data_IF_275963496427
#
_entry.id   IF_275963496427
#
_cell.length_a   1.000
_cell.length_b   1.000
_cell.length_c   1.000
_cell.angle_alpha   90.00
_cell.angle_beta   90.00
_cell.angle_gamma   90.00
#
_symmetry.space_group_name_H-M   'P 1'
#
loop_
_entity.id
_entity.type
_entity.pdbx_description
1 polymer ?
#
# COMPACT_ATOMS: atom_id res chain seq x y z
N UNK A 1 -4.96 -23.88 14.20
CA UNK A 1 -4.70 -22.15 14.03
C UNK A 1 -5.09 -21.58 12.81
N UNK A 2 -5.86 -20.45 13.27
CA UNK A 2 -6.08 -19.52 12.01
C UNK A 2 -4.68 -19.03 12.05
N UNK A 3 -4.04 -18.51 10.65
CA UNK A 3 -3.01 -17.68 10.50
C UNK A 3 -3.18 -16.69 9.21
N UNK A 4 -2.61 -15.49 9.39
CA UNK A 4 -3.02 -14.70 8.03
C UNK A 4 -2.11 -15.02 6.73
N UNK A 5 -3.03 -14.57 5.48
CA UNK A 5 -2.48 -15.02 4.40
C UNK A 5 -1.58 -14.23 3.54
N UNK A 6 -0.36 -14.44 3.06
CA UNK A 6 0.74 -13.70 2.18
C UNK A 6 0.65 -14.14 0.68
N UNK A 7 0.96 -13.18 0.23
CA UNK A 7 1.48 -13.95 -1.49
C UNK A 7 3.11 -13.84 -1.08
N UNK A 8 3.47 -14.42 -2.49
CA UNK A 8 5.28 -14.07 -2.54
C UNK A 8 5.76 -13.31 -3.41
N UNK A 9 4.35 -12.75 -3.97
CA UNK A 9 4.94 -11.59 -5.21
C UNK A 9 3.32 -11.42 -5.65
N UNK A 10 3.74 -10.71 -7.15
CA UNK A 10 2.84 -10.23 -7.91
C UNK A 10 2.87 -10.15 -9.24
N UNK A 11 2.61 -9.07 -10.17
CA UNK A 11 2.59 -9.20 -11.60
C UNK A 11 3.69 -7.74 -11.98
N UNK A 12 4.22 -7.41 -10.61
CA UNK A 12 5.04 -6.22 -10.39
C UNK A 12 6.58 -6.71 -9.64
N UNK A 13 5.88 -7.43 -8.64
CA UNK A 13 7.45 -8.45 -7.70
C UNK A 13 7.37 -9.38 -7.61
N UNK A 14 8.30 -9.87 -7.46
CA UNK A 14 9.12 -11.11 -6.89
C UNK A 14 9.68 -11.15 -5.71
N UNK A 15 9.47 -12.53 -5.07
CA UNK A 15 10.79 -12.94 -4.08
C UNK A 15 10.13 -12.32 -2.24
N UNK A 16 9.40 -12.08 -2.25
CA UNK A 16 9.31 -11.22 -1.18
C UNK A 16 7.73 -11.48 -0.59
N UNK A 17 7.10 -11.74 0.76
CA UNK A 17 6.07 -11.51 0.98
C UNK A 17 5.03 -10.37 1.31
N UNK A 18 3.84 -10.76 0.69
CA UNK A 18 3.18 -9.15 0.19
C UNK A 18 1.96 -9.25 1.09
N UNK A 19 1.66 -9.11 2.20
CA UNK A 19 0.67 -8.99 3.13
C UNK A 19 -0.50 -7.40 2.71
N UNK A 20 -2.04 -7.81 2.66
CA UNK A 20 -2.74 -6.92 2.19
C UNK A 20 -4.13 -7.22 3.16
N UNK A 21 -5.09 -6.06 3.13
CA UNK A 21 -6.51 -5.83 3.86
C UNK A 21 -7.12 -4.66 3.13
N UNK A 22 -8.44 -4.95 2.91
CA UNK A 22 -9.43 -4.43 1.97
C UNK A 22 -8.98 -2.79 1.53
N UNK A 23 -8.81 -2.53 0.45
CA UNK A 23 -8.64 -0.89 0.15
C UNK A 23 -9.85 -0.22 0.74
N UNK A 24 -9.13 1.31 0.53
CA UNK A 24 -10.75 1.81 1.00
C UNK A 24 -11.05 1.75 2.35
N UNK A 25 -11.60 0.97 2.64
CA UNK A 25 -12.28 0.02 4.50
C UNK A 25 -11.19 0.51 5.57
N UNK A 26 -9.80 -0.36 5.06
CA UNK A 26 -8.62 -0.17 6.17
C UNK A 26 -7.53 1.28 5.76
N UNK A 27 -8.21 2.50 5.10
CA UNK A 27 -7.25 3.15 4.79
C UNK A 27 -8.08 4.54 5.47
N UNK A 28 -7.85 4.96 6.19
CA UNK A 28 -8.56 6.33 7.05
C UNK A 28 -7.80 7.29 6.41
N UNK A 29 -6.83 7.87 6.26
CA UNK A 29 -6.45 8.65 5.73
C UNK A 29 -6.47 8.99 4.18
N UNK A 30 -6.91 8.33 3.23
CA UNK A 30 -7.22 7.91 1.84
C UNK A 30 -8.02 9.21 1.05
N UNK A 31 -7.24 9.61 0.41
CA UNK A 31 -7.90 11.16 -0.16
C UNK A 31 -7.96 10.92 -1.65
N UNK A 32 -7.88 11.51 -2.51
CA UNK A 32 -7.87 11.16 -3.86
C UNK A 32 -8.09 9.98 -4.83
N UNK A 33 -7.53 8.55 -3.67
CA UNK A 33 -7.38 7.23 -4.40
C UNK A 33 -8.78 6.54 -3.01
N UNK A 34 -9.63 7.12 -2.57
CA UNK A 34 -10.90 6.47 -1.83
C UNK A 34 -11.56 5.80 -2.79
N UNK A 35 -10.92 4.58 -3.05
CA UNK A 35 -11.94 3.58 -3.83
C UNK A 35 -12.66 2.30 -2.99
N UNK A 36 -13.72 1.64 -3.03
CA UNK A 36 -13.93 0.34 -2.09
C UNK A 36 -14.20 -0.56 -3.73
N UNK A 37 -13.99 -1.85 -3.30
CA UNK A 37 -14.56 -3.15 -3.96
C UNK A 37 -15.71 -3.52 -3.16
N UNK A 38 -16.90 -3.22 -3.26
CA UNK A 38 -17.99 -3.99 -2.33
C UNK A 38 -17.48 -5.47 -1.91
N UNK A 39 -17.89 -5.72 -0.31
CA UNK A 39 -16.99 -7.37 -0.01
C UNK A 39 -17.74 -8.15 -0.69
N UNK A 40 -19.36 -8.18 -0.97
CA UNK A 40 -20.00 -9.43 -1.68
C UNK A 40 -19.94 -9.80 -3.00
N UNK A 41 -19.98 -8.17 -3.52
CA UNK A 41 -20.01 -8.29 -5.20
C UNK A 41 -18.80 -8.29 -5.86
N UNK A 42 -17.96 -7.43 -5.43
CA UNK A 42 -16.56 -6.49 -6.07
C UNK A 42 -17.28 -5.78 -7.32
N UNK A 43 -18.26 -4.73 -6.89
CA UNK A 43 -18.84 -3.47 -7.65
C UNK A 43 -17.83 -2.47 -6.92
N UNK A 44 -17.65 -1.51 -7.79
CA UNK A 44 -16.61 -0.50 -7.63
C UNK A 44 -17.20 0.77 -6.96
N UNK A 45 -16.98 1.04 -5.84
CA UNK A 45 -17.98 2.65 -5.22
C UNK A 45 -16.76 3.60 -5.38
N UNK A 46 -16.25 4.49 -5.52
CA UNK A 46 -15.44 5.78 -6.02
C UNK A 46 -16.34 6.57 -4.75
N UNK A 47 -15.03 7.30 -3.58
CA UNK A 47 -15.70 8.17 -2.63
C UNK A 47 -14.19 8.70 -2.34
N UNK A 48 -13.94 9.47 -3.53
CA UNK A 48 -12.16 10.39 -3.32
C UNK A 48 -12.68 11.52 -1.83
N UNK A 49 -11.69 12.02 -1.38
CA UNK A 49 -11.70 12.89 -0.38
C UNK A 49 -10.38 13.86 -1.33
N UNK A 50 -11.34 15.11 -1.40
CA UNK A 50 -10.23 16.00 -1.93
C UNK A 50 -9.76 17.06 -0.86
N UNK A 51 -10.10 17.35 0.48
CA UNK A 51 -9.45 17.92 1.45
C UNK A 51 -8.54 17.59 1.86
N UNK A 52 -7.41 18.32 2.02
CA UNK A 52 -5.99 18.06 2.14
C UNK A 52 -5.32 17.13 1.46
N UNK A 53 -5.50 17.08 0.18
CA UNK A 53 -4.32 16.57 -0.53
C UNK A 53 -4.01 17.58 -1.67
N UNK A 54 -2.80 16.83 -1.95
CA UNK A 54 -2.15 18.10 -3.36
C UNK A 54 -1.97 17.40 -4.46
N UNK A 55 -2.40 16.32 -4.33
CA UNK A 55 -2.40 15.08 -6.05
C UNK A 55 -3.36 15.56 -6.50
N UNK A 56 -3.14 15.19 -7.70
CA UNK A 56 -4.56 15.03 -9.00
C UNK A 56 -5.30 13.96 -8.85
N UNK A 57 -6.36 13.65 -9.54
CA UNK A 57 -7.17 12.43 -8.64
C UNK A 57 -6.64 11.25 -9.68
N UNK A 58 -6.59 10.38 -9.10
CA UNK A 58 -6.60 9.09 -8.99
C UNK A 58 -7.52 7.79 -8.79
N UNK A 59 -7.54 6.76 -9.14
CA UNK A 59 -8.32 5.84 -8.47
C UNK A 59 -7.51 4.86 -7.79
N UNK A 60 -7.60 4.02 -6.62
CA UNK A 60 -6.77 2.77 -6.40
C UNK A 60 -6.55 1.83 -6.59
N UNK A 61 -5.33 1.29 -7.24
CA UNK A 61 -5.16 0.37 -7.99
C UNK A 61 -5.68 -0.67 -7.14
N UNK A 62 -5.36 -1.04 -6.28
CA UNK A 62 -5.30 -2.18 -5.07
C UNK A 62 -6.94 -2.22 -5.06
N UNK A 63 -8.07 -1.52 -4.87
CA UNK A 63 -9.64 -1.31 -5.32
C UNK A 63 -9.79 -2.03 -6.30
N UNK A 64 -9.58 -1.75 -7.21
CA UNK A 64 -9.62 -2.67 -8.66
C UNK A 64 -9.22 -4.01 -8.33
N UNK A 65 -7.72 -4.34 -8.12
CA UNK A 65 -7.49 -5.43 -8.03
C UNK A 65 -8.52 -6.44 -7.02
N UNK A 66 -9.66 -6.01 -6.17
CA UNK A 66 -10.50 -6.63 -5.24
C UNK A 66 -12.00 -6.88 -6.07
N UNK A 67 -11.85 -6.45 -7.25
CA UNK A 67 -13.22 -6.58 -8.45
C UNK A 67 -12.93 -8.19 -8.41
N UNK A 68 -11.79 -9.16 -8.01
CA UNK A 68 -11.48 -10.48 -8.01
C UNK A 68 -11.89 -10.77 -7.22
N UNK A 69 -12.67 -11.82 -6.67
CA UNK A 69 -13.25 -12.28 -5.77
C UNK A 69 -12.11 -13.18 -5.14
N UNK A 70 -11.16 -13.61 -5.43
CA UNK A 70 -10.00 -14.22 -4.46
C UNK A 70 -9.32 -13.61 -3.76
N UNK A 71 -9.09 -12.27 -4.48
CA UNK A 71 -7.86 -11.48 -4.04
C UNK A 71 -9.03 -10.54 -2.93
N UNK A 72 -10.08 -10.39 -3.29
CA UNK A 72 -10.81 -9.90 -2.07
C UNK A 72 -11.61 -10.62 -0.66
N UNK A 73 -11.28 -11.77 -0.87
CA UNK A 73 -11.57 -12.48 0.28
C UNK A 73 -10.82 -12.53 0.95
N UNK A 74 -9.13 -12.83 0.59
CA UNK A 74 -7.95 -13.07 0.94
C UNK A 74 -7.74 -11.91 2.02
N UNK A 75 -8.08 -10.70 1.02
CA UNK A 75 -7.55 -9.30 2.52
C UNK A 75 -8.55 -9.21 3.76
N UNK A 76 -9.86 -9.61 2.93
CA UNK A 76 -10.97 -9.55 4.26
C UNK A 76 -10.88 -10.28 5.03
N UNK A 77 -10.54 -11.76 4.71
CA UNK A 77 -10.16 -12.67 5.18
C UNK A 77 -8.76 -12.23 6.92
N UNK A 78 -7.93 -11.65 6.15
CA UNK A 78 -7.14 -11.16 7.29
C UNK A 78 -7.65 -9.97 8.54
N UNK A 79 -8.15 -8.61 7.18
CA UNK A 79 -8.92 -7.87 7.80
C UNK A 79 -9.81 -8.39 9.51
N UNK A 80 -11.00 -9.15 8.82
CA UNK A 80 -10.98 -9.70 10.13
C UNK A 80 -10.44 -10.89 11.29
N UNK A 81 -10.05 -11.60 10.45
CA UNK A 81 -8.91 -12.18 11.93
C UNK A 81 -8.00 -11.48 12.84
N UNK A 82 -7.85 -10.22 11.95
CA UNK A 82 -6.50 -9.24 12.73
C UNK A 82 -8.15 -8.26 14.02
N UNK A 83 -8.76 -8.20 13.34
CA UNK A 83 -10.30 -7.94 14.07
C UNK A 83 -10.91 -9.01 15.43
N UNK A 84 -10.32 -10.04 15.15
CA UNK A 84 -11.03 -11.26 16.01
C UNK A 84 -10.22 -11.14 17.58
N UNK A 85 -9.07 -11.11 16.78
CA UNK A 85 -7.84 -11.22 17.51
C UNK A 85 -7.72 -9.91 18.60
N UNK A 86 -8.10 -8.98 17.23
CA UNK A 86 -7.55 -7.65 18.84
C UNK A 86 -8.94 -7.47 19.52
N UNK A 87 -10.17 -8.01 19.26
CA UNK A 87 -11.56 -7.31 19.98
C UNK A 87 -11.58 -8.81 21.15
N UNK A 88 -10.91 -9.43 21.18
CA UNK A 88 -11.36 -10.78 21.95
C UNK A 88 -9.85 -11.02 23.02
N UNK A 89 -8.76 -10.09 22.99
CA UNK A 89 -7.73 -10.45 23.79
C UNK A 89 -7.76 -9.27 24.59
N UNK A 90 -7.39 -9.78 26.05
CA UNK A 90 -7.57 -8.90 27.27
C UNK A 90 -5.83 -7.66 26.79
N UNK A 91 -4.89 -8.26 26.30
CA UNK A 91 -3.79 -8.08 25.72
C UNK A 91 -3.64 -7.97 24.02
N UNK A 92 -4.49 -6.67 23.38
CA UNK A 92 -4.34 -6.43 22.07
C UNK A 92 -2.77 -6.77 21.29
N UNK A 93 -1.89 -6.16 21.49
CA UNK A 93 -0.96 -5.53 20.93
C UNK A 93 -0.18 -7.01 20.93
N UNK A 94 0.49 -7.97 22.07
CA UNK A 94 0.68 -8.81 22.15
C UNK A 94 0.28 -10.06 20.75
N UNK A 95 -1.02 -9.93 21.48
CA UNK A 95 -2.04 -10.79 20.36
C UNK A 95 -1.87 -10.84 18.83
N UNK A 96 -1.59 -9.16 18.20
CA UNK A 96 -1.93 -8.88 17.42
C UNK A 96 -0.40 -9.52 16.94
N UNK A 97 1.04 -8.87 17.47
CA UNK A 97 1.86 -9.32 16.90
C UNK A 97 2.49 -10.76 17.19
N UNK A 98 2.07 -11.37 18.06
CA UNK A 98 2.09 -12.77 17.51
C UNK A 98 1.59 -13.30 16.37
N UNK A 99 0.20 -13.19 16.21
CA UNK A 99 -0.22 -13.22 15.21
C UNK A 99 0.49 -12.80 13.76
N UNK A 100 0.69 -12.01 14.07
CA UNK A 100 1.81 -11.51 12.53
C UNK A 100 2.90 -12.16 12.61
N UNK A 101 3.55 -12.42 13.45
CA UNK A 101 5.05 -13.40 13.65
C UNK A 101 4.56 -14.95 13.34
N UNK A 102 3.66 -15.68 13.63
CA UNK A 102 3.58 -17.06 13.59
C UNK A 102 2.72 -17.05 12.17
N UNK A 103 2.10 -16.23 11.15
CA UNK A 103 1.86 -15.98 10.14
C UNK A 103 2.77 -15.55 9.09
N UNK A 104 3.92 -14.91 9.53
CA UNK A 104 5.46 -15.19 8.88
C UNK A 104 6.09 -16.02 8.54
N UNK A 105 6.02 -16.81 9.85
CA UNK A 105 7.01 -17.80 10.35
C UNK A 105 6.79 -19.52 9.62
N UNK A 106 5.31 -19.45 9.49
CA UNK A 106 4.83 -20.49 8.55
C UNK A 106 5.19 -19.78 6.76
N UNK A 107 5.50 -18.76 6.39
CA UNK A 107 6.31 -18.69 4.66
C UNK A 107 7.56 -19.13 4.63
N UNK A 108 7.41 -18.79 3.37
CA UNK A 108 8.90 -19.35 2.79
C UNK A 108 10.02 -18.64 3.57
N UNK A 109 11.11 -18.68 3.68
CA UNK A 109 12.19 -17.51 4.04
C UNK A 109 12.56 -16.67 2.55
N UNK A 110 12.42 -15.23 2.87
CA UNK A 110 12.58 -14.43 2.50
C UNK A 110 12.90 -12.83 2.85
N UNK A 111 13.58 -12.43 2.07
CA UNK A 111 14.57 -11.07 2.86
C UNK A 111 12.99 -9.92 2.54
N UNK A 112 12.54 -9.61 2.61
CA UNK A 112 11.71 -8.82 1.99
C UNK A 112 10.20 -8.89 2.13
N UNK A 113 9.60 -8.57 3.05
CA UNK A 113 7.85 -8.09 3.75
C UNK A 113 7.34 -6.94 3.24
N UNK A 114 6.53 -6.91 2.26
CA UNK A 114 5.70 -5.60 1.73
C UNK A 114 4.54 -5.74 2.50
N UNK A 115 4.44 -4.60 3.74
CA UNK A 115 2.82 -4.30 3.89
C UNK A 115 2.22 -3.48 3.36
N UNK A 116 0.97 -4.02 3.07
CA UNK A 116 -0.08 -3.21 2.83
C UNK A 116 0.39 -3.23 0.81
N UNK A 117 0.45 -4.06 0.20
CA UNK A 117 -0.05 -3.81 -1.63
C UNK A 117 -1.75 -3.14 -1.18
N UNK A 118 -2.60 -3.24 -0.30
CA UNK A 118 -3.42 -3.10 -0.35
C UNK A 118 -4.10 -3.05 1.24
N UNK A 119 -5.05 -1.49 1.25
CA UNK A 119 -5.15 -1.01 2.52
C UNK A 119 -3.95 -0.02 3.06
N UNK A 120 -4.46 0.08 4.53
CA UNK A 120 -3.11 0.76 4.87
C UNK A 120 -3.31 0.74 6.61
N UNK A 121 -2.47 0.86 7.47
CA UNK A 121 -2.18 1.10 8.89
C UNK A 121 -3.61 1.64 9.24
N UNK A 122 -4.85 1.17 9.58
CA UNK A 122 -6.27 1.41 9.93
C UNK A 122 -5.97 1.81 11.62
N UNK A 123 -5.04 1.65 12.50
CA UNK A 123 -4.88 1.59 14.09
C UNK A 123 -3.18 2.28 14.27
N UNK A 124 -3.25 2.68 14.91
CA UNK A 124 -1.77 3.26 15.53
C UNK A 124 -1.27 1.81 16.26
N UNK A 125 -2.17 0.84 17.08
CA UNK A 125 -1.94 -0.15 18.11
C UNK A 125 -1.55 -1.55 16.54
N UNK A 126 -2.30 -1.33 15.37
CA UNK A 126 -1.93 -2.01 14.46
C UNK A 126 -0.61 -1.88 13.47
N UNK A 127 -0.22 -0.63 13.75
CA UNK A 127 0.67 0.18 13.51
C UNK A 127 1.40 -0.75 13.88
N UNK A 128 1.51 -0.18 15.46
CA UNK A 128 2.73 -0.89 16.34
C UNK A 128 3.05 -2.74 16.52
N UNK A 129 1.92 -3.29 16.24
CA UNK A 129 2.22 -5.12 15.97
C UNK A 129 3.10 -4.95 14.93
N UNK A 130 3.17 -4.61 14.07
CA UNK A 130 3.83 -4.58 12.87
C UNK A 130 5.11 -4.32 13.05
N UNK A 131 5.49 -2.61 13.35
CA UNK A 131 6.52 -2.53 14.10
C UNK A 131 7.53 -3.46 15.33
N UNK A 132 6.79 -4.68 15.91
CA UNK A 132 6.80 -5.29 16.85
C UNK A 132 7.64 -6.58 15.89
N UNK A 133 6.52 -6.86 15.34
CA UNK A 133 7.20 -8.40 14.55
C UNK A 133 8.79 -7.59 13.67
N UNK A 134 8.54 -6.95 13.22
CA UNK A 134 9.67 -6.44 12.49
C UNK A 134 11.01 -6.16 13.73
N UNK A 135 11.21 -5.85 14.30
CA UNK A 135 11.68 -5.80 15.68
C UNK A 135 12.04 -6.87 15.54
N UNK A 136 11.38 -7.78 15.90
CA UNK A 136 11.72 -9.49 16.35
C UNK A 136 12.44 -10.49 15.27
N UNK A 137 11.88 -9.57 14.01
CA UNK A 137 12.53 -10.62 12.31
C UNK A 137 13.71 -9.26 11.93
N UNK A 138 14.63 -9.04 12.53
CA UNK A 138 15.76 -8.27 12.10
C UNK A 138 16.32 -8.58 11.13
N UNK A 139 16.29 -9.86 10.37
CA UNK A 139 17.02 -10.68 9.15
C UNK A 139 16.08 -9.90 7.83
N UNK A 140 14.55 -9.41 7.84
CA UNK A 140 13.86 -9.57 6.51
C UNK A 140 13.76 -7.61 6.80
N UNK A 141 13.55 -7.43 5.79
CA UNK A 141 13.47 -5.76 5.44
C UNK A 141 11.88 -5.49 5.34
N UNK A 142 11.12 -4.93 6.16
CA UNK A 142 9.63 -4.48 6.33
C UNK A 142 10.02 -3.21 5.69
N UNK A 143 8.35 -3.16 4.70
CA UNK A 143 8.36 -1.99 3.74
C UNK A 143 6.90 -1.62 3.76
N UNK A 144 6.25 -0.53 3.88
CA UNK A 144 5.26 -0.03 3.26
C UNK A 144 5.18 1.36 2.76
N UNK A 145 4.21 1.52 1.69
CA UNK A 145 3.45 2.98 1.49
C UNK A 145 2.36 3.34 2.32
N UNK A 146 2.17 4.46 2.71
CA UNK A 146 0.96 5.03 3.91
C UNK A 146 0.92 6.40 3.40
N UNK A 147 -0.66 6.17 3.69
CA UNK A 147 -1.14 8.15 4.02
C UNK A 147 -1.38 8.08 5.31
N UNK A 148 -1.19 7.25 6.28
CA UNK A 148 -1.74 7.31 7.68
C UNK A 148 -0.06 8.20 8.53
N UNK A 149 -0.59 9.25 8.35
CA UNK A 149 1.13 9.80 8.41
C UNK A 149 1.28 10.79 9.72
N UNK A 150 -0.01 10.88 10.47
CA UNK A 150 -0.36 11.04 11.73
C UNK A 150 0.28 10.05 12.60
N UNK A 151 -0.12 8.51 12.61
CA UNK A 151 0.33 7.62 13.34
C UNK A 151 1.55 7.48 12.82
N UNK A 152 2.38 7.00 12.03
CA UNK A 152 3.54 7.85 11.87
C UNK A 152 4.70 8.55 12.28
N UNK A 153 4.02 9.86 12.48
CA UNK A 153 4.60 10.91 13.44
C UNK A 153 4.53 10.33 14.74
N UNK A 154 3.80 9.78 15.45
CA UNK A 154 3.19 9.50 16.60
C UNK A 154 4.48 8.44 17.37
N UNK A 155 4.42 7.23 15.83
CA UNK A 155 5.48 6.47 16.33
C UNK A 155 6.99 6.53 16.05
N UNK A 156 7.13 7.24 15.39
CA UNK A 156 8.60 7.94 14.48
C UNK A 156 9.60 7.47 15.20
N UNK A 157 10.07 7.55 17.18
CA UNK A 157 11.11 6.78 18.00
C UNK A 157 10.59 5.51 18.47
N UNK A 158 9.61 4.93 17.93
CA UNK A 158 9.80 3.32 17.75
C UNK A 158 9.87 2.15 16.30
N UNK A 159 10.28 3.08 15.32
CA UNK A 159 10.14 2.40 14.02
C UNK A 159 11.74 1.74 13.99
N UNK A 160 11.68 0.54 13.97
CA UNK A 160 12.94 -0.20 13.65
C UNK A 160 13.95 -0.03 12.56
N UNK A 161 14.74 0.14 12.28
CA UNK A 161 16.26 0.35 11.61
C UNK A 161 15.74 -0.96 10.04
N UNK A 162 14.90 -2.11 10.17
CA UNK A 162 14.64 -2.90 9.54
C UNK A 162 13.44 -2.57 8.84
N UNK A 163 12.65 -1.24 9.28
CA UNK A 163 11.21 -1.11 8.63
C UNK A 163 11.12 0.20 7.91
N UNK A 164 10.72 0.32 6.63
CA UNK A 164 10.77 1.62 6.11
C UNK A 164 9.46 1.99 5.49
N UNK A 165 9.00 3.09 5.91
CA UNK A 165 8.29 4.14 5.08
C UNK A 165 8.25 4.86 4.35
N UNK A 166 7.23 4.97 3.36
CA UNK A 166 7.01 5.65 2.58
C UNK A 166 5.69 6.77 2.72
N UNK A 167 6.02 8.07 2.19
CA UNK A 167 4.76 8.68 2.16
C UNK A 167 3.92 8.85 0.91
N UNK A 168 3.13 8.16 0.75
CA UNK A 168 2.49 8.15 -0.01
C UNK A 168 1.19 9.16 -0.63
N UNK A 169 1.96 10.10 -1.36
CA UNK A 169 1.09 11.50 -1.62
C UNK A 169 -0.46 10.94 -2.24
N UNK A 170 -1.26 12.26 -1.78
CA UNK A 170 -2.69 11.73 -2.08
C UNK A 170 -3.41 11.50 -0.91
N UNK A 171 -3.17 11.54 -0.02
CA UNK A 171 -3.82 11.10 0.99
C UNK A 171 -5.04 12.74 2.02
N UNK A 172 -5.44 12.56 2.86
CA UNK A 172 -6.36 13.69 3.31
C UNK A 172 -5.28 14.60 4.27
N UNK A 173 -4.11 13.68 4.83
CA UNK A 173 -2.63 14.72 5.12
C UNK A 173 -1.58 14.94 4.67
N UNK A 174 -1.75 14.99 3.41
CA UNK A 174 -0.63 15.76 2.37
C UNK A 174 0.20 16.77 2.94
N UNK A 175 -0.78 17.99 3.67
CA UNK A 175 0.03 19.32 4.42
C UNK A 175 0.61 18.72 5.17
N UNK A 176 1.44 17.77 6.14
CA UNK A 176 1.81 17.34 6.83
C UNK A 176 3.31 16.73 6.27
N UNK A 177 3.40 16.81 4.99
CA UNK A 177 4.44 16.44 4.52
C UNK A 177 5.69 17.45 4.78
N UNK A 178 5.95 18.64 4.02
CA UNK A 178 6.84 19.83 3.80
C UNK A 178 7.45 20.17 5.42
N UNK A 179 6.50 20.16 6.15
CA UNK A 179 7.36 20.74 7.43
C UNK A 179 7.48 19.27 8.62
N UNK A 180 7.59 18.28 7.82
CA UNK A 180 8.21 17.06 8.37
C UNK A 180 9.16 15.72 7.63
N UNK A 181 9.98 16.48 6.72
CA UNK A 181 11.30 15.83 5.90
C UNK A 181 12.00 15.57 6.90
N UNK A 182 12.10 15.91 8.06
CA UNK A 182 13.12 14.95 8.88
C UNK A 182 13.20 13.50 9.15
N UNK A 183 11.28 13.33 9.02
CA UNK A 183 10.66 12.00 9.23
C UNK A 183 10.17 11.19 7.96
N UNK A 184 9.73 12.12 7.18
CA UNK A 184 9.31 11.75 6.06
C UNK A 184 10.24 11.52 4.73
N UNK A 185 11.28 11.02 4.57
CA UNK A 185 12.38 10.94 4.03
C UNK A 185 11.74 10.37 2.48
N UNK A 186 11.08 9.50 2.70
CA UNK A 186 10.88 8.80 0.80
C UNK A 186 9.47 9.22 0.74
N UNK A 187 9.32 9.84 -0.07
CA UNK A 187 8.10 10.23 -0.83
C UNK A 187 7.86 9.82 -1.81
N UNK A 188 6.17 8.66 -2.00
CA UNK A 188 5.95 8.82 -3.65
C UNK A 188 4.87 9.54 -3.78
N UNK A 189 5.15 10.12 -5.28
CA UNK A 189 3.87 10.79 -5.91
C UNK A 189 3.60 9.98 -6.86
N UNK A 190 2.08 10.30 -7.04
CA UNK A 190 1.18 9.64 -7.87
C UNK A 190 1.25 10.38 -9.71
N UNK A 191 2.01 10.02 -10.66
CA UNK A 191 1.70 10.74 -12.09
C UNK A 191 0.98 9.96 -13.26
N UNK A 192 0.45 11.21 -13.85
CA UNK A 192 -0.10 10.28 -14.94
C UNK A 192 0.78 9.98 -16.41
N UNK A 193 1.62 10.80 -16.61
CA UNK A 193 2.90 10.81 -17.76
C UNK A 193 3.99 10.60 -17.34
N UNK A 194 5.00 9.83 -18.23
CA UNK A 194 6.53 9.78 -18.39
C UNK A 194 7.39 11.57 -17.46
N UNK A 195 6.51 12.15 -18.97
CA UNK A 195 6.79 13.38 -18.88
C UNK A 195 6.59 14.24 -17.79
N UNK A 196 5.14 14.28 -17.06
CA UNK A 196 5.09 14.81 -15.79
C UNK A 196 6.05 13.88 -14.64
N UNK A 197 6.55 13.08 -14.70
CA UNK A 197 7.90 12.46 -13.57
C UNK A 197 8.73 13.21 -13.94
N UNK A 198 9.53 13.63 -15.89
CA UNK A 198 10.48 14.33 -15.66
C UNK A 198 10.73 15.96 -14.67
N UNK A 199 8.89 16.38 -15.87
CA UNK A 199 8.99 17.82 -15.42
C UNK A 199 9.12 17.98 -13.65
N UNK A 200 8.65 16.99 -12.50
CA UNK A 200 9.01 17.26 -11.41
C UNK A 200 10.42 16.47 -10.67
N UNK A 201 10.97 16.27 -11.67
CA UNK A 201 12.64 15.70 -11.60
C UNK A 201 12.44 14.36 -10.55
N UNK A 202 11.18 14.00 -10.77
CA UNK A 202 10.94 12.63 -10.05
C UNK A 202 11.29 11.05 -10.91
N UNK A 203 12.12 10.62 -10.56
CA UNK A 203 12.41 8.74 -10.90
C UNK A 203 10.75 7.59 -11.44
N UNK A 204 10.39 7.23 -11.81
CA UNK A 204 9.85 6.30 -11.80
C UNK A 204 10.02 4.79 -11.17
N UNK A 205 9.46 4.35 -9.69
CA UNK A 205 9.79 3.18 -9.45
C UNK A 205 9.23 2.16 -10.26
N UNK A 206 9.53 0.99 -10.25
CA UNK A 206 9.02 -0.06 -11.06
C UNK A 206 9.18 -1.15 -10.18
N UNK A 207 9.54 -1.60 -9.36
CA UNK A 207 9.98 -2.31 -8.48
C UNK A 207 9.90 -2.65 -7.21
N UNK A 208 9.39 -1.37 -6.63
CA UNK A 208 9.48 -0.68 -5.26
C UNK A 208 11.34 -0.64 -4.58
N UNK A 209 12.40 -0.58 -5.16
CA UNK A 209 13.70 -0.13 -4.81
C UNK A 209 14.23 0.94 -4.25
N UNK A 210 13.14 1.83 -5.00
CA UNK A 210 13.30 3.43 -4.08
C UNK A 210 12.62 3.53 -3.36
N UNK A 211 11.99 2.44 -2.04
CA UNK A 211 11.32 2.01 -1.03
C UNK A 211 12.51 2.49 -0.14
N UNK A 212 13.37 1.82 -0.31
CA UNK A 212 14.85 1.50 0.09
C UNK A 212 15.98 2.86 0.37
N UNK A 213 15.09 4.12 -0.67
CA UNK A 213 16.42 5.17 -0.70
C UNK A 213 15.76 6.30 -0.02
N UNK A 214 16.00 7.55 -0.04
CA UNK A 214 15.69 8.68 0.85
C UNK A 214 15.59 10.15 -0.12
N UNK A 215 14.96 10.04 -1.29
CA UNK A 215 14.65 10.64 -2.45
C UNK A 215 13.34 10.19 -2.81
N UNK A 216 12.46 11.58 -2.62
CA UNK A 216 11.36 11.32 -3.65
C UNK A 216 11.15 10.71 -4.97
N UNK A 217 10.22 9.85 -5.30
CA UNK A 217 9.97 9.01 -6.61
C UNK A 217 8.64 9.23 -7.20
N UNK A 218 8.03 8.94 -8.40
CA UNK A 218 7.12 9.25 -8.91
C UNK A 218 6.74 7.57 -9.19
N UNK A 219 5.07 7.27 -8.98
CA UNK A 219 4.30 5.98 -9.17
C UNK A 219 3.76 6.34 -10.67
N UNK A 220 4.08 5.64 -11.36
CA UNK A 220 2.85 5.97 -12.72
C UNK A 220 1.47 5.52 -12.58
N UNK A 221 0.56 6.14 -12.66
CA UNK A 221 -0.89 5.94 -12.49
C UNK A 221 -1.03 4.47 -13.74
N UNK A 222 -1.82 3.81 -13.13
CA UNK A 222 -2.18 2.37 -13.54
C UNK A 222 -3.61 1.71 -13.10
N UNK A 223 -4.22 0.46 -13.95
CA UNK A 223 -5.28 0.13 -13.40
C UNK A 223 -6.80 0.77 -14.21
N UNK A 224 -7.78 1.00 -14.24
CA UNK A 224 -8.55 1.20 -14.83
C UNK A 224 -9.30 2.12 -14.20
N UNK A 225 -9.12 3.32 -14.11
CA UNK A 225 -9.42 4.81 -13.52
C UNK A 225 -11.07 5.01 -13.83
N UNK A 226 -11.31 6.44 -13.62
CA UNK A 226 -12.33 6.88 -13.56
C UNK A 226 -12.95 7.74 -14.80
N UNK A 227 -14.50 7.21 -15.43
CA UNK A 227 -14.57 7.24 -16.72
C UNK A 227 -14.78 8.93 -17.13
N UNK A 228 -14.00 9.28 -18.04
CA UNK A 228 -13.72 10.94 -18.41
C UNK A 228 -12.11 11.58 -17.14
N UNK A 229 -11.72 10.81 -16.41
CA UNK A 229 -10.90 12.06 -15.67
C UNK A 229 -10.02 11.96 -16.61
N UNK A 230 -9.00 12.79 -15.97
CA UNK A 230 -7.49 13.06 -16.36
C UNK A 230 -6.55 11.93 -16.53
N UNK A 231 -6.98 11.09 -15.42
CA UNK A 231 -5.82 9.77 -15.12
C UNK A 231 -6.51 8.69 -16.49
N UNK A 232 -7.93 8.70 -16.97
CA UNK A 232 -8.06 7.89 -17.74
C UNK A 232 -7.94 8.24 -19.05
N UNK A 233 -7.97 9.42 -19.21
CA UNK A 233 -7.65 10.00 -20.48
C UNK A 233 -5.87 9.65 -20.61
N UNK A 234 -5.20 9.71 -20.11
CA UNK A 234 -3.32 9.63 -19.90
C UNK A 234 -3.25 7.98 -20.44
N UNK A 235 -4.35 7.23 -19.66
CA UNK A 235 -4.16 5.94 -20.04
C UNK A 235 -4.47 5.53 -21.46
N UNK A 236 -5.94 6.35 -21.81
CA UNK A 236 -6.28 6.11 -22.90
C UNK A 236 -4.73 6.64 -23.66
N UNK A 237 -4.05 7.25 -23.99
CA UNK A 237 -3.03 8.22 -24.64
C UNK A 237 -2.19 7.18 -24.83
N UNK A 238 -1.80 6.85 -23.52
CA UNK A 238 -0.61 5.88 -23.25
C UNK A 238 -0.93 4.96 -24.14
N UNK A 239 -1.86 3.76 -24.08
CA UNK A 239 -2.37 2.99 -24.58
C UNK A 239 -2.29 2.99 -26.27
N UNK A 240 -2.98 4.54 -26.69
CA UNK A 240 -2.69 4.41 -28.10
C UNK A 240 -1.24 4.70 -28.55
N UNK A 241 -0.21 5.13 -27.98
CA UNK A 241 0.68 5.11 -28.38
C UNK A 241 1.74 4.33 -28.03
N UNK A 242 1.36 3.17 -27.70
CA UNK A 242 1.79 1.96 -27.56
C UNK A 242 2.67 2.06 -25.89
N UNK A 243 2.89 2.92 -24.92
CA UNK A 243 3.75 3.30 -23.87
C UNK A 243 2.59 1.93 -22.63
N UNK A 244 3.58 2.27 -21.77
CA UNK A 244 3.25 1.43 -20.50
C UNK A 244 1.72 1.67 -19.95
N UNK A 245 1.30 1.05 -19.39
CA UNK A 245 -0.08 0.90 -18.94
C UNK A 245 -0.69 0.29 -17.39
N UNK A 246 0.40 -0.78 -17.40
CA UNK A 246 0.41 -1.23 -15.79
C UNK A 246 1.57 -2.90 -15.83
N UNK A 247 1.26 -3.37 -15.43
CA UNK A 247 2.22 -4.84 -15.13
C UNK A 247 1.02 -5.71 -15.39
N UNK A 248 2.06 -6.20 -16.55
CA UNK A 248 1.01 -7.47 -16.77
C UNK A 248 2.37 -8.80 -16.65
N UNK A 249 1.43 -10.29 -16.19
CA UNK A 249 2.22 -11.26 -16.50
C UNK A 249 2.35 -11.86 -17.64
N UNK A 250 3.54 -11.41 -18.52
CA UNK A 250 3.52 -11.80 -19.61
C UNK A 250 3.84 -13.05 -19.46
N UNK A 251 3.15 -14.11 -20.08
CA UNK A 251 2.94 -15.54 -20.05
C UNK A 251 4.02 -15.77 -21.36
N UNK A 252 5.41 -16.09 -20.37
CA UNK A 252 6.15 -17.29 -21.07
C UNK A 252 5.74 -18.18 -21.89
N UNK A 253 5.61 -18.28 -23.05
CA UNK A 253 5.00 -19.23 -23.69
C UNK A 253 6.52 -20.56 -23.46
N UNK A 254 5.66 -21.26 -22.73
CA UNK A 254 6.53 -22.70 -22.32
C UNK A 254 6.97 -23.20 -24.03
#
# INVERSE_FOLDING_TARGET
MKLLKFSTGNAKLGKRLIFSIPAGYTCPCAGVCKTFADRATGKILDLPQFNGTIADEYRCFAAMSETRPNVREARWYNWNLLKEVMYTSDNQLATLTGLIELSIAVQPVLDLCRIHESGDFWTELYMKAWLNAARNHSDIKFYAYTKSLGMWLNLKQDIPPNFYLTASVGGTLDAMIPGNLDTFKRIAYVVYTEQQAEELGLEIDHDDEHCFGDKPFALLVHSPQRAGSLASQALTQRKKDGMWTGYNKVKVAA
#
